data_IF_863229939198
#
_entry.id   IF_863229939198
#
_cell.length_a   1.000
_cell.length_b   1.000
_cell.length_c   1.000
_cell.angle_alpha   90.00
_cell.angle_beta   90.00
_cell.angle_gamma   90.00
#
_symmetry.space_group_name_H-M   'P 1'
#
loop_
_entity.id
_entity.type
_entity.pdbx_description
1 polymer ?
#
# COMPACT_ATOMS: atom_id res chain seq x y z
N UNK A 1 -10.75 13.98 -8.87
CA UNK A 1 -10.71 13.65 -7.39
C UNK A 1 -10.46 14.90 -6.67
N UNK A 2 -10.94 14.81 -5.25
CA UNK A 2 -10.86 15.92 -4.43
C UNK A 2 -9.11 15.92 -4.12
N UNK A 3 -8.77 17.44 -4.13
CA UNK A 3 -7.37 17.78 -3.57
C UNK A 3 -6.69 16.94 -2.62
N UNK A 4 -6.02 15.68 -3.11
CA UNK A 4 -5.77 14.92 -1.99
C UNK A 4 -4.54 16.03 -0.87
N UNK A 5 -3.67 17.19 -1.86
CA UNK A 5 -2.93 17.70 -1.19
C UNK A 5 -3.90 18.42 0.39
N UNK A 6 -4.96 19.15 0.11
CA UNK A 6 -5.71 19.26 0.75
C UNK A 6 -6.70 18.57 1.79
N UNK A 7 -6.54 17.30 1.61
CA UNK A 7 -6.70 16.59 2.57
C UNK A 7 -5.79 16.34 3.67
N UNK A 8 -4.61 16.51 3.35
CA UNK A 8 -3.49 16.18 4.83
C UNK A 8 -3.07 17.87 4.67
N UNK A 9 -2.69 18.74 4.53
CA UNK A 9 -2.26 19.84 4.30
C UNK A 9 -2.85 20.89 3.69
N UNK A 10 -4.05 20.90 4.24
CA UNK A 10 -5.22 22.17 3.82
C UNK A 10 -4.63 23.33 4.32
N UNK A 11 -5.06 24.60 3.18
CA UNK A 11 -4.43 26.07 3.74
C UNK A 11 -3.23 26.47 3.53
N UNK A 12 -1.74 24.99 3.19
CA UNK A 12 -0.63 25.47 2.16
C UNK A 12 -0.45 25.45 0.83
N UNK A 13 0.11 26.74 0.45
CA UNK A 13 0.60 26.21 -1.08
C UNK A 13 1.92 25.25 -1.18
N UNK A 14 2.07 24.55 -1.70
CA UNK A 14 3.11 23.59 -2.46
C UNK A 14 3.79 23.60 -4.01
N UNK A 15 4.59 22.95 -4.21
CA UNK A 15 5.48 22.54 -5.28
C UNK A 15 4.94 21.90 -6.09
N UNK A 16 4.12 21.17 -6.97
CA UNK A 16 4.56 20.38 -7.83
C UNK A 16 5.60 19.52 -8.49
N UNK A 17 5.75 18.21 -8.24
CA UNK A 17 6.61 17.23 -9.65
C UNK A 17 5.93 15.83 -9.49
N UNK A 18 6.21 16.09 -10.85
CA UNK A 18 5.52 14.82 -12.02
C UNK A 18 6.09 14.45 -12.98
N UNK A 19 7.41 14.33 -12.73
CA UNK A 19 8.56 14.10 -13.74
C UNK A 19 9.27 12.63 -12.44
N UNK A 20 9.72 11.73 -13.82
CA UNK A 20 11.03 10.41 -13.25
C UNK A 20 12.02 11.51 -13.15
N UNK A 21 12.15 12.34 -12.54
CA UNK A 21 13.71 12.82 -12.36
C UNK A 21 14.41 12.75 -10.62
N UNK A 22 14.79 12.87 -9.99
CA UNK A 22 15.59 13.45 -8.76
C UNK A 22 14.93 14.35 -8.10
N UNK A 23 13.65 14.64 -6.99
CA UNK A 23 13.10 15.75 -6.80
C UNK A 23 14.66 16.78 -6.02
N UNK A 24 15.04 17.94 -6.52
CA UNK A 24 16.02 18.63 -5.80
C UNK A 24 16.28 18.72 -4.81
N UNK A 25 17.40 18.25 -3.74
CA UNK A 25 17.45 18.91 -2.49
C UNK A 25 16.92 19.95 -2.14
N UNK A 26 15.76 20.22 -1.27
CA UNK A 26 14.97 21.51 -0.92
C UNK A 26 14.05 21.06 0.52
N UNK A 27 13.95 22.71 0.84
CA UNK A 27 12.96 22.70 2.35
C UNK A 27 11.56 23.13 2.01
N UNK A 28 10.67 23.29 2.62
CA UNK A 28 9.37 23.52 1.88
C UNK A 28 7.87 22.40 1.92
N UNK A 29 7.20 23.15 0.90
CA UNK A 29 6.01 22.29 0.66
C UNK A 29 5.86 21.53 -0.49
N UNK A 30 6.14 20.22 -0.43
CA UNK A 30 5.99 19.29 -1.89
C UNK A 30 4.98 19.01 -2.42
N UNK A 31 4.04 18.54 -3.02
CA UNK A 31 3.21 17.54 -3.80
C UNK A 31 4.28 16.94 -4.36
N UNK A 32 4.58 15.25 -4.53
CA UNK A 32 5.09 14.42 -5.36
C UNK A 32 3.98 13.60 -6.04
N UNK A 33 3.37 13.58 -7.20
CA UNK A 33 2.50 12.40 -7.44
C UNK A 33 2.58 12.13 -9.08
N UNK A 34 1.55 11.13 -9.46
CA UNK A 34 1.44 10.22 -10.31
C UNK A 34 3.07 10.09 -11.35
N UNK A 35 4.02 9.48 -10.09
CA UNK A 35 5.26 9.55 -11.22
C UNK A 35 5.90 7.86 -10.90
N UNK A 36 6.58 7.49 -11.90
CA UNK A 36 7.08 6.22 -11.95
C UNK A 36 8.46 6.56 -12.20
N UNK A 37 8.85 6.16 -11.00
CA UNK A 37 10.41 6.55 -10.51
C UNK A 37 11.01 5.14 -10.78
N UNK A 38 12.22 4.84 -11.82
CA UNK A 38 12.50 3.39 -12.42
C UNK A 38 14.04 3.64 -13.13
N UNK A 39 14.81 3.15 -12.14
CA UNK A 39 16.33 2.61 -12.79
C UNK A 39 16.78 4.02 -12.92
N UNK A 40 16.39 4.65 -11.06
CA UNK A 40 17.39 5.70 -10.23
C UNK A 40 18.44 4.93 -9.52
N UNK A 41 19.86 5.38 -9.70
CA UNK A 41 21.01 4.67 -8.55
C UNK A 41 21.48 5.84 -7.69
N UNK A 42 20.57 6.63 -7.62
CA UNK A 42 20.69 7.63 -6.52
C UNK A 42 19.54 7.96 -5.37
N UNK A 43 19.55 8.51 -4.80
CA UNK A 43 18.58 9.31 -3.83
C UNK A 43 17.71 10.19 -4.55
N UNK A 44 16.45 9.37 -4.83
CA UNK A 44 15.39 10.13 -5.27
C UNK A 44 14.58 11.55 -4.88
N UNK A 45 14.44 11.45 -3.47
CA UNK A 45 13.76 12.60 -2.84
C UNK A 45 14.57 12.81 -1.58
N UNK A 46 15.21 14.28 -1.26
CA UNK A 46 15.67 14.38 -0.30
C UNK A 46 15.40 15.74 0.12
N UNK A 47 14.50 16.05 1.40
CA UNK A 47 14.36 16.54 2.20
C UNK A 47 15.14 16.50 3.37
N UNK A 48 15.44 18.29 3.74
CA UNK A 48 16.04 18.60 5.26
C UNK A 48 16.35 20.03 5.20
N UNK A 49 16.13 20.37 7.11
CA UNK A 49 16.37 21.83 7.27
C UNK A 49 15.52 22.68 7.44
N UNK A 50 14.18 21.94 7.54
CA UNK A 50 13.20 23.25 7.98
C UNK A 50 11.74 22.60 8.79
N UNK A 51 11.49 23.01 9.90
CA UNK A 51 10.34 21.97 10.52
C UNK A 51 8.58 22.66 9.66
N UNK A 52 9.15 23.24 9.35
CA UNK A 52 7.75 24.02 8.54
C UNK A 52 7.48 23.08 7.13
N UNK A 53 8.28 22.24 6.60
CA UNK A 53 8.36 21.72 5.29
C UNK A 53 7.02 20.61 5.42
N UNK A 54 6.27 20.42 4.36
CA UNK A 54 5.38 19.58 4.29
C UNK A 54 5.77 18.41 2.79
N UNK A 55 5.56 17.57 2.62
CA UNK A 55 6.02 16.37 2.31
C UNK A 55 4.79 15.55 1.78
N UNK A 56 4.07 15.91 0.96
CA UNK A 56 3.14 14.62 0.30
C UNK A 56 3.65 13.98 -0.85
N UNK A 57 3.84 12.66 -0.59
CA UNK A 57 4.30 11.64 -2.07
C UNK A 57 3.16 10.53 -1.98
N UNK A 58 2.21 10.98 -3.19
CA UNK A 58 1.01 9.90 -3.69
C UNK A 58 0.55 9.87 -4.75
N UNK A 59 0.62 8.37 -4.43
CA UNK A 59 0.18 7.68 -6.05
C UNK A 59 1.34 7.37 -6.71
N UNK A 60 2.69 7.34 -6.54
CA UNK A 60 3.87 7.17 -7.03
C UNK A 60 4.16 5.85 -6.90
N UNK A 61 4.85 5.18 -8.09
CA UNK A 61 5.97 3.83 -8.16
C UNK A 61 7.29 4.24 -8.41
N UNK A 62 8.05 3.63 -7.38
CA UNK A 62 9.47 3.48 -7.39
C UNK A 62 9.93 1.54 -7.62
N UNK A 63 10.83 1.39 -8.29
CA UNK A 63 10.90 0.02 -8.85
C UNK A 63 12.33 0.06 -9.21
N UNK A 64 12.72 -0.85 -8.98
CA UNK A 64 14.47 -1.25 -9.00
C UNK A 64 14.97 -0.14 -8.89
N UNK A 65 15.20 0.58 -7.88
CA UNK A 65 15.87 2.07 -7.49
C UNK A 65 17.10 1.51 -6.83
N UNK A 66 18.18 1.73 -6.77
CA UNK A 66 18.74 1.40 -6.07
C UNK A 66 20.06 2.59 -5.35
N UNK A 67 20.91 2.33 -4.68
CA UNK A 67 22.55 3.68 -3.87
C UNK A 67 22.04 3.05 -2.55
N UNK A 68 23.37 4.04 -2.31
CA UNK A 68 24.46 3.27 -1.28
C UNK A 68 24.08 4.58 0.21
N UNK A 69 23.01 5.01 0.20
CA UNK A 69 22.78 6.19 1.29
C UNK A 69 21.24 5.19 2.07
N UNK A 70 21.22 5.96 3.10
CA UNK A 70 19.72 5.84 3.47
C UNK A 70 18.77 6.28 3.34
N UNK A 71 17.59 5.28 2.66
CA UNK A 71 16.23 6.24 2.31
C UNK A 71 16.55 6.33 1.20
N UNK A 72 16.58 5.48 0.08
CA UNK A 72 17.36 5.47 -1.59
C UNK A 72 15.72 6.32 -1.94
N UNK A 73 14.41 6.06 -1.71
CA UNK A 73 13.49 6.04 -2.47
C UNK A 73 13.28 7.88 -1.86
N UNK A 74 13.58 7.37 -0.55
CA UNK A 74 12.60 9.09 0.23
C UNK A 74 13.52 9.22 1.42
N UNK A 75 14.45 10.42 1.61
CA UNK A 75 14.90 10.56 2.84
C UNK A 75 14.14 11.95 3.39
N UNK A 76 13.65 11.80 4.34
CA UNK A 76 13.54 13.23 4.73
C UNK A 76 14.06 13.46 6.42
N UNK A 77 14.38 14.73 7.02
CA UNK A 77 14.89 15.17 7.99
C UNK A 77 14.00 15.93 8.25
N UNK A 78 13.57 16.71 9.63
CA UNK A 78 12.49 17.40 10.02
C UNK A 78 11.28 17.74 9.29
N UNK A 79 10.38 18.68 9.27
CA UNK A 79 9.34 18.83 9.03
C UNK A 79 7.80 17.87 8.69
N UNK A 80 6.94 17.33 7.99
CA UNK A 80 5.87 16.51 8.17
C UNK A 80 5.83 16.01 6.87
N UNK A 81 5.70 14.51 6.56
CA UNK A 81 5.66 13.08 5.85
C UNK A 81 4.30 12.55 5.16
N UNK A 82 3.85 12.59 4.30
CA UNK A 82 2.79 11.78 4.50
C UNK A 82 3.45 11.06 2.98
N UNK A 83 3.15 9.33 3.22
CA UNK A 83 3.07 8.95 2.00
C UNK A 83 1.90 7.52 1.96
N UNK A 84 1.38 8.22 0.56
CA UNK A 84 -0.01 7.60 0.05
C UNK A 84 0.14 6.80 -0.82
N UNK A 85 -0.66 5.64 -1.01
CA UNK A 85 -0.58 4.69 -2.22
C UNK A 85 0.48 5.20 -3.07
N UNK A 86 1.84 4.01 -2.39
CA UNK A 86 2.69 4.47 -2.81
C UNK A 86 2.91 3.13 -3.07
N UNK A 87 3.69 2.49 -4.49
CA UNK A 87 4.31 1.20 -4.68
C UNK A 87 5.43 1.71 -4.70
N UNK A 88 6.63 0.36 -3.79
CA UNK A 88 8.09 0.17 -3.92
C UNK A 88 8.15 -0.81 -4.40
N UNK A 89 9.18 -1.36 -5.16
CA UNK A 89 9.30 -2.82 -5.59
C UNK A 89 11.11 -2.86 -5.98
N UNK A 90 11.51 -3.78 -5.29
CA UNK A 90 13.13 -4.29 -5.52
C UNK A 90 14.02 -2.85 -5.35
N UNK A 91 13.32 -1.67 -4.64
CA UNK A 91 14.47 -1.20 -3.91
C UNK A 91 15.75 -1.54 -3.05
N UNK A 92 16.64 -1.24 -3.36
CA UNK A 92 18.49 -1.76 -2.99
C UNK A 92 18.78 -0.69 -2.50
N UNK A 93 19.37 -1.45 -1.29
CA UNK A 93 20.83 -0.63 -0.86
C UNK A 93 22.00 -1.06 0.34
N UNK A 94 23.09 -1.06 -0.09
CA UNK A 94 24.49 -1.40 0.86
C UNK A 94 24.40 -0.89 2.22
N UNK A 95 23.22 0.22 2.41
CA UNK A 95 22.81 0.77 3.52
C UNK A 95 21.79 0.25 4.52
N UNK A 96 21.12 0.98 5.24
CA UNK A 96 19.50 1.38 5.55
C UNK A 96 18.48 1.55 4.91
N UNK A 97 17.36 0.79 4.61
CA UNK A 97 16.58 1.44 4.59
C UNK A 97 16.04 1.90 2.96
N UNK A 98 15.94 0.74 2.31
CA UNK A 98 16.38 1.00 0.87
C UNK A 98 14.92 1.72 0.90
N UNK A 99 14.05 1.28 0.96
CA UNK A 99 12.38 2.75 0.05
C UNK A 99 12.61 4.04 1.01
N UNK A 100 12.51 4.12 2.75
CA UNK A 100 12.11 5.34 3.42
C UNK A 100 12.78 5.61 4.75
N UNK A 101 13.72 6.67 4.56
CA UNK A 101 14.14 7.11 6.09
C UNK A 101 13.60 8.73 6.22
N UNK A 102 12.29 8.49 7.30
CA UNK A 102 11.53 9.83 7.65
C UNK A 102 11.75 10.22 8.84
N UNK A 103 12.79 10.99 9.25
CA UNK A 103 13.13 11.68 11.07
C UNK A 103 11.91 12.99 10.47
N UNK A 104 10.70 13.27 11.16
CA UNK A 104 10.02 14.27 10.79
C UNK A 104 10.49 15.34 12.78
N UNK A 105 10.14 16.63 12.50
CA UNK A 105 9.84 17.19 14.04
C UNK A 105 9.28 16.34 14.65
N UNK A 106 9.90 16.91 16.00
CA UNK A 106 9.18 15.94 17.16
C UNK A 106 8.08 16.85 17.86
N UNK A 107 7.07 16.48 17.08
CA UNK A 107 5.89 17.18 17.81
C UNK A 107 4.45 16.50 17.32
N UNK A 108 3.25 16.00 18.32
CA UNK A 108 2.95 15.19 17.78
C UNK A 108 1.30 15.95 16.60
N UNK A 109 1.31 17.17 16.19
CA UNK A 109 1.15 17.61 15.68
C UNK A 109 1.88 17.39 14.03
N UNK A 110 2.39 16.94 13.83
CA UNK A 110 3.51 16.52 12.85
C UNK A 110 3.05 15.02 12.08
N UNK A 111 2.52 15.34 10.73
CA UNK A 111 2.42 13.73 9.95
C UNK A 111 3.57 12.80 9.65
N UNK A 112 3.75 11.88 10.28
CA UNK A 112 4.60 10.51 9.71
C UNK A 112 4.07 9.52 9.65
N UNK A 113 3.07 9.52 7.93
CA UNK A 113 2.67 8.70 8.05
C UNK A 113 2.53 8.15 6.83
N UNK A 114 2.38 6.56 6.44
CA UNK A 114 2.17 5.62 5.29
C UNK A 114 1.04 4.99 5.43
N UNK A 115 0.31 5.06 4.51
CA UNK A 115 -1.02 4.60 4.13
C UNK A 115 -1.56 4.40 2.85
N UNK A 116 -2.23 3.01 2.92
CA UNK A 116 -2.58 2.30 1.75
C UNK A 116 -1.83 1.63 0.90
N UNK A 117 -0.28 1.42 1.00
CA UNK A 117 0.80 1.06 0.41
C UNK A 117 1.57 -0.31 0.51
N UNK A 118 2.08 -0.22 -0.50
CA UNK A 118 2.89 -1.77 -0.39
C UNK A 118 4.26 -1.20 -1.29
N UNK A 119 5.24 -2.43 -0.49
CA UNK A 119 6.74 -2.32 -0.69
C UNK A 119 6.84 -3.49 -0.31
N UNK A 120 7.84 -4.14 -1.13
CA UNK A 120 8.13 -5.14 -1.54
C UNK A 120 9.28 -6.06 -2.27
N UNK A 121 9.84 -6.69 -1.76
CA UNK A 121 11.57 -7.20 -2.30
C UNK A 121 12.39 -6.51 -2.06
N UNK A 122 12.63 -5.78 -1.24
CA UNK A 122 13.45 -4.46 -0.90
C UNK A 122 14.51 -5.20 -0.11
N UNK A 123 15.56 -4.57 -0.16
CA UNK A 123 16.86 -5.10 0.23
C UNK A 123 17.82 -4.54 0.89
N UNK A 124 18.29 -4.13 1.72
CA UNK A 124 19.38 -3.51 2.77
C UNK A 124 19.96 -4.55 4.09
N UNK A 125 20.75 -3.33 4.32
CA UNK A 125 21.36 -3.61 6.16
C UNK A 125 19.76 -3.32 7.14
N UNK A 126 19.32 -2.96 6.27
CA UNK A 126 18.37 -2.78 7.32
C UNK A 126 16.80 -2.96 6.69
N UNK A 127 15.30 -3.09 7.07
CA UNK A 127 14.15 -3.27 5.81
C UNK A 127 13.58 -1.46 5.61
N UNK A 128 13.04 -2.04 5.10
CA UNK A 128 12.58 -1.32 4.32
C UNK A 128 12.23 0.57 4.36
N UNK A 129 11.66 0.48 5.42
CA UNK A 129 11.00 1.55 6.54
C UNK A 129 12.24 2.44 7.49
N UNK A 130 12.15 3.53 8.01
CA UNK A 130 12.18 3.71 9.08
C UNK A 130 11.43 5.47 9.48
N UNK A 131 10.71 5.25 10.85
CA UNK A 131 10.20 6.78 11.03
C UNK A 131 10.39 6.68 12.32
N UNK A 132 10.52 8.38 12.70
CA UNK A 132 11.13 9.01 13.84
C UNK A 132 10.03 10.11 13.63
N UNK A 133 9.86 10.15 15.41
CA UNK A 133 9.13 11.42 15.73
C UNK A 133 7.96 11.72 15.10
N UNK A 134 7.01 12.78 15.87
CA UNK A 134 5.58 13.15 14.82
C UNK A 134 4.43 11.98 15.53
N UNK A 135 3.38 12.22 14.92
CA UNK A 135 2.51 11.35 14.74
C UNK A 135 3.07 10.17 13.54
N UNK A 136 2.96 9.19 13.87
CA UNK A 136 3.31 7.74 13.35
C UNK A 136 2.15 6.71 12.84
N UNK A 137 1.76 7.09 11.81
CA UNK A 137 0.56 6.29 11.15
C UNK A 137 0.97 5.26 10.21
N UNK A 138 0.87 4.08 10.54
CA UNK A 138 0.90 3.15 9.35
C UNK A 138 -0.36 2.48 9.31
N UNK A 139 -1.18 2.67 8.07
CA UNK A 139 -2.55 2.31 7.95
C UNK A 139 -2.70 1.15 6.75
N UNK A 140 -3.43 0.28 6.44
CA UNK A 140 -3.33 -0.68 5.28
C UNK A 140 -2.04 -0.50 4.05
N UNK A 141 -1.15 -1.11 5.45
CA UNK A 141 0.19 -1.20 4.08
C UNK A 141 0.67 -2.89 4.52
N UNK A 142 0.89 -3.33 3.43
CA UNK A 142 1.59 -4.32 2.91
C UNK A 142 3.02 -3.98 2.99
N UNK A 143 3.92 -4.73 3.41
CA UNK A 143 5.51 -4.94 3.49
C UNK A 143 5.98 -6.39 3.57
N UNK A 144 6.16 -7.05 2.01
CA UNK A 144 6.88 -8.35 2.11
C UNK A 144 7.91 -8.59 1.17
N UNK A 145 8.13 -9.93 1.45
CA UNK A 145 9.42 -10.42 0.59
C UNK A 145 10.65 -9.91 0.97
N UNK A 146 10.89 -8.67 2.08
CA UNK A 146 12.37 -8.16 2.04
C UNK A 146 13.23 -8.65 2.82
N UNK A 147 14.27 -8.32 2.21
CA UNK A 147 15.58 -8.83 3.14
C UNK A 147 16.41 -7.89 3.77
N UNK A 148 16.92 -8.24 5.13
CA UNK A 148 17.57 -7.11 5.50
C UNK A 148 19.15 -8.35 5.88
N UNK A 149 20.05 -7.90 5.76
CA UNK A 149 21.16 -8.06 5.83
C UNK A 149 22.20 -8.15 7.11
N UNK A 150 21.31 -7.17 8.06
CA UNK A 150 21.77 -7.24 9.43
C UNK A 150 20.10 -6.86 10.31
N UNK A 151 19.61 -5.84 10.69
CA UNK A 151 18.44 -5.51 11.24
C UNK A 151 17.14 -5.09 10.55
N UNK A 152 16.22 -5.64 11.63
CA UNK A 152 15.21 -5.10 11.10
C UNK A 152 14.26 -5.75 9.72
N UNK A 153 13.72 -6.47 9.63
CA UNK A 153 13.44 -7.29 8.01
C UNK A 153 12.21 -6.11 7.79
N UNK A 154 11.55 -5.69 8.37
CA UNK A 154 10.18 -5.08 7.59
C UNK A 154 9.94 -3.40 7.83
N UNK A 155 10.27 -2.83 9.62
CA UNK A 155 10.65 -1.55 9.79
C UNK A 155 11.42 -1.40 10.84
N UNK A 156 11.76 -0.06 11.49
CA UNK A 156 11.88 0.63 12.56
C UNK A 156 11.26 1.39 12.76
N UNK A 157 10.80 1.83 14.27
CA UNK A 157 10.22 2.64 14.78
C UNK A 157 10.11 3.53 15.96
N UNK A 158 10.42 4.99 15.62
CA UNK A 158 10.76 5.84 17.07
C UNK A 158 9.95 6.83 17.53
N UNK A 159 8.83 6.26 18.54
CA UNK A 159 7.62 7.19 18.85
C UNK A 159 8.30 8.31 19.63
N UNK A 160 9.28 8.52 20.56
CA UNK A 160 9.31 9.56 21.53
C UNK A 160 8.61 10.37 22.26
N UNK A 161 8.06 9.56 23.52
CA UNK A 161 6.75 9.61 24.07
C UNK A 161 5.49 9.98 23.50
N UNK A 162 5.52 9.61 22.67
CA UNK A 162 4.50 10.13 21.47
C UNK A 162 3.54 8.46 21.07
N UNK A 163 2.48 8.28 20.60
CA UNK A 163 2.12 7.26 20.20
C UNK A 163 1.76 6.65 18.83
N UNK A 164 2.37 5.94 18.43
CA UNK A 164 2.62 5.17 17.16
C UNK A 164 1.15 4.01 17.01
N UNK A 165 0.64 4.35 15.54
CA UNK A 165 -0.46 3.67 15.41
C UNK A 165 -0.42 2.65 14.32
N UNK A 166 -0.03 1.25 14.04
CA UNK A 166 -0.30 0.19 12.78
C UNK A 166 -1.18 -0.63 12.83
N UNK A 167 -2.18 -0.32 11.77
CA UNK A 167 -3.42 -1.07 11.68
C UNK A 167 -3.88 -1.68 10.10
N UNK A 168 -4.64 -2.65 10.05
CA UNK A 168 -5.41 -2.48 8.63
C UNK A 168 -3.75 -3.47 7.79
N UNK A 169 -2.51 -3.84 8.41
CA UNK A 169 -1.85 -3.78 7.20
C UNK A 169 -0.75 -5.43 7.61
N UNK A 170 -0.26 -6.21 6.72
CA UNK A 170 -0.08 -6.80 6.41
C UNK A 170 1.96 -7.33 6.24
N UNK A 171 2.79 -8.05 7.17
CA UNK A 171 3.86 -8.17 7.42
C UNK A 171 4.05 -9.58 6.48
N UNK A 172 4.77 -9.71 5.50
CA UNK A 172 4.62 -11.80 5.00
C UNK A 172 5.84 -11.20 4.36
N UNK A 173 6.72 -12.78 4.98
CA UNK A 173 7.82 -13.45 4.42
C UNK A 173 9.00 -12.48 4.40
N UNK A 174 9.14 -11.66 5.25
CA UNK A 174 10.21 -10.54 5.12
C UNK A 174 11.46 -11.17 6.46
N UNK A 175 12.57 -11.56 5.88
CA UNK A 175 13.82 -12.19 6.26
C UNK A 175 15.17 -11.15 7.08
N UNK A 176 15.17 -11.13 8.36
CA UNK A 176 16.01 -10.44 8.48
C UNK A 176 17.60 -11.73 8.87
N UNK A 177 18.69 -11.45 8.97
CA UNK A 177 19.65 -12.15 8.66
C UNK A 177 20.37 -12.43 10.53
N UNK A 178 20.06 -11.25 10.97
CA UNK A 178 20.77 -11.72 12.47
C UNK A 178 20.09 -11.44 13.63
N UNK A 179 18.72 -9.97 13.22
CA UNK A 179 18.40 -9.53 14.58
C UNK A 179 16.51 -9.79 15.06
N UNK A 180 15.78 -8.67 14.06
CA UNK A 180 14.58 -9.09 14.31
C UNK A 180 13.82 -8.71 13.07
N UNK A 181 12.28 -8.78 13.30
CA UNK A 181 11.74 -8.27 11.84
C UNK A 181 11.18 -6.99 11.94
N UNK A 182 10.02 -6.36 13.10
CA UNK A 182 9.26 -5.18 13.84
C UNK A 182 10.02 -4.72 14.93
N UNK A 183 10.78 -3.26 15.24
CA UNK A 183 11.62 -2.82 15.67
C UNK A 183 11.04 -1.69 16.60
N UNK A 184 10.31 -1.61 17.82
CA UNK A 184 10.15 -0.10 18.21
C UNK A 184 10.82 0.26 19.24
N UNK A 185 10.99 1.77 19.14
CA UNK A 185 11.42 1.95 20.73
C UNK A 185 10.65 3.85 20.96
N UNK A 186 10.25 3.98 21.97
CA UNK A 186 9.95 4.46 22.91
C UNK A 186 8.45 5.13 22.52
N UNK A 187 8.09 5.85 23.61
CA UNK A 187 6.42 5.89 23.25
C UNK A 187 5.53 4.50 23.60
N UNK A 188 4.58 4.54 23.34
CA UNK A 188 3.32 4.02 22.66
C UNK A 188 3.15 3.44 21.68
N UNK A 189 3.10 2.18 21.11
CA UNK A 189 3.35 1.44 20.16
C UNK A 189 1.90 0.83 20.28
N UNK A 190 0.79 1.24 19.01
CA UNK A 190 -0.66 -0.03 18.87
C UNK A 190 -0.53 -0.81 17.62
N UNK A 191 -0.23 -1.83 17.78
CA UNK A 191 -0.63 -2.69 16.51
C UNK A 191 -1.97 -3.24 16.36
N UNK A 192 -2.80 -3.11 15.69
CA UNK A 192 -3.84 -3.43 15.64
C UNK A 192 -4.87 -4.34 13.99
N UNK A 193 -5.38 -4.99 14.32
CA UNK A 193 -5.97 -6.26 12.85
C UNK A 193 -4.82 -5.94 11.77
N UNK A 194 -3.67 -6.99 11.90
CA UNK A 194 -2.41 -6.73 11.25
C UNK A 194 -2.19 -8.16 11.15
N UNK A 195 -1.74 -8.64 10.20
CA UNK A 195 -1.05 -9.60 9.70
C UNK A 195 0.20 -9.89 9.64
N UNK A 196 1.00 -10.66 10.56
CA UNK A 196 2.22 -10.84 11.20
C UNK A 196 2.25 -12.02 10.13
N UNK A 197 3.13 -12.69 9.26
CA UNK A 197 3.09 -13.91 8.47
C UNK A 197 4.35 -14.19 7.96
N UNK A 198 4.46 -15.71 8.53
CA UNK A 198 6.37 -16.14 7.56
C UNK A 198 7.34 -15.31 8.06
N UNK A 199 7.46 -14.50 8.70
CA UNK A 199 8.32 -13.70 8.73
C UNK A 199 9.51 -14.31 9.62
N UNK A 200 11.10 -14.10 9.39
CA UNK A 200 11.90 -14.61 9.56
C UNK A 200 12.91 -13.73 10.42
N UNK A 201 13.69 -14.47 11.26
CA UNK A 201 14.94 -13.98 11.87
C UNK A 201 15.56 -14.60 12.73
N UNK A 202 16.88 -14.61 11.42
CA UNK A 202 17.72 -16.07 12.31
C UNK A 202 18.37 -16.20 13.45
N UNK A 203 18.48 -17.56 14.09
CA UNK A 203 18.03 -17.55 15.54
C UNK A 203 19.71 -17.71 15.92
N UNK A 204 20.65 -16.31 15.78
CA UNK A 204 22.04 -15.84 16.10
C UNK A 204 22.47 -15.23 17.23
N UNK A 205 21.52 -14.35 17.69
CA UNK A 205 21.81 -13.53 19.25
C UNK A 205 20.24 -13.33 20.00
N UNK A 206 21.03 -14.24 20.88
CA UNK A 206 19.53 -14.11 21.72
C UNK A 206 19.37 -13.00 22.34
N UNK A 207 19.48 -11.72 22.62
CA UNK A 207 18.87 -10.81 23.24
C UNK A 207 18.36 -9.67 22.05
N UNK A 208 18.57 -9.78 20.92
CA UNK A 208 17.85 -8.77 19.99
C UNK A 208 17.21 -9.34 19.10
N UNK A 209 15.88 -10.69 19.19
CA UNK A 209 16.24 -11.28 18.05
C UNK A 209 14.62 -12.13 18.32
N UNK A 210 13.49 -10.99 18.46
CA UNK A 210 12.15 -11.03 18.45
C UNK A 210 11.75 -11.26 17.06
N UNK A 211 10.53 -11.68 16.57
CA UNK A 211 9.50 -11.57 15.60
C UNK A 211 9.09 -9.29 15.62
N UNK A 212 8.78 -9.25 16.89
CA UNK A 212 8.24 -8.11 17.36
C UNK A 212 9.21 -8.09 18.47
N UNK A 213 9.83 -6.34 18.24
CA UNK A 213 10.69 -5.77 19.24
C UNK A 213 10.55 -4.77 19.99
N UNK A 214 10.87 -4.70 21.08
CA UNK A 214 10.18 -3.41 21.90
C UNK A 214 11.53 -3.40 23.08
N UNK A 215 11.91 -1.94 22.42
CA UNK A 215 13.50 -1.11 23.53
C UNK A 215 13.05 0.38 24.00
N UNK A 216 13.93 0.89 24.80
CA UNK A 216 14.07 1.87 25.22
C UNK A 216 12.46 2.59 25.63
N UNK A 217 12.56 2.06 26.66
CA UNK A 217 11.11 2.80 26.91
C UNK A 217 9.44 2.44 26.09
N UNK A 218 9.24 1.61 25.65
CA UNK A 218 8.07 1.15 24.89
C UNK A 218 7.23 0.57 25.63
N UNK A 219 6.18 0.85 25.10
CA UNK A 219 5.04 0.13 25.50
C UNK A 219 4.46 -0.04 24.02
N UNK A 220 4.58 -1.31 24.03
CA UNK A 220 3.79 -1.92 22.65
C UNK A 220 2.73 -2.86 23.11
N UNK A 221 1.87 -2.26 22.92
CA UNK A 221 0.19 -3.14 22.58
C UNK A 221 -0.05 -3.73 21.29
N UNK A 222 -0.08 -5.13 21.18
CA UNK A 222 -0.64 -5.87 20.33
C UNK A 222 -1.96 -6.20 20.19
N UNK A 223 -2.95 -5.88 19.44
CA UNK A 223 -4.10 -6.25 19.72
C UNK A 223 -5.01 -7.60 18.23
N UNK A 224 -5.37 -8.19 18.25
CA UNK A 224 -6.63 -8.76 17.40
C UNK A 224 -5.60 -8.97 15.95
N UNK A 225 -4.86 -9.52 16.39
CA UNK A 225 -3.42 -9.73 14.94
C UNK A 225 -3.32 -11.44 14.94
N UNK A 226 -3.07 -11.87 13.78
CA UNK A 226 -2.92 -12.74 13.23
C UNK A 226 -1.15 -13.19 13.11
N UNK A 227 -0.70 -13.86 14.07
CA UNK A 227 0.88 -14.09 13.85
C UNK A 227 1.35 -15.59 13.78
N UNK A 228 1.48 -15.90 12.18
CA UNK A 228 1.93 -17.52 11.86
C UNK A 228 2.54 -17.77 10.80
N UNK A 229 3.40 -19.17 11.22
CA UNK A 229 4.16 -19.43 10.35
C UNK A 229 5.67 -18.66 10.93
N UNK A 230 5.94 -17.69 11.48
CA UNK A 230 6.91 -16.91 11.60
C UNK A 230 7.95 -17.85 12.38
N UNK A 231 9.58 -17.83 12.11
CA UNK A 231 10.48 -18.14 12.70
C UNK A 231 11.36 -17.34 13.56
N UNK A 232 11.78 -17.36 14.64
CA UNK A 232 12.87 -16.52 14.96
C UNK A 232 13.46 -17.49 16.42
N UNK A 233 14.03 -16.36 16.98
CA UNK A 233 14.28 -16.85 18.29
C UNK A 233 13.29 -16.83 19.94
N UNK A 234 12.73 -15.48 19.53
CA UNK A 234 11.38 -15.14 20.00
C UNK A 234 10.06 -14.67 18.97
N UNK A 235 9.39 -15.03 19.26
CA UNK A 235 7.34 -14.02 18.77
C UNK A 235 7.94 -12.72 19.47
N UNK A 236 8.00 -12.47 20.82
CA UNK A 236 7.92 -11.39 21.75
C UNK A 236 9.32 -11.12 22.19
N UNK A 237 9.80 -9.91 22.34
CA UNK A 237 11.26 -9.50 22.63
C UNK A 237 11.13 -8.35 23.31
N UNK A 238 11.45 -7.97 24.40
CA UNK A 238 11.52 -6.92 25.31
C UNK A 238 12.56 -6.70 26.32
N UNK A 239 14.02 -5.43 25.91
CA UNK A 239 15.06 -5.49 27.08
C UNK A 239 14.89 -5.13 27.93
N UNK A 240 15.38 -5.08 29.17
CA UNK A 240 15.44 -4.29 30.15
C UNK A 240 14.18 -3.99 30.88
N UNK A 241 14.36 -3.60 32.48
CA UNK A 241 12.81 -3.26 33.03
C UNK A 241 12.62 -1.55 32.55
N UNK A 242 11.10 -1.19 32.91
CA UNK A 242 10.45 -0.21 32.39
C UNK A 242 9.96 -0.46 31.05
N UNK A 243 10.01 -1.21 30.02
CA UNK A 243 9.37 -1.59 29.09
C UNK A 243 8.06 -2.71 28.96
N UNK A 244 7.89 -3.07 28.56
CA UNK A 244 6.00 -3.74 28.65
C UNK A 244 5.68 -3.88 26.85
N UNK A 245 5.12 -5.40 26.63
CA UNK A 245 4.43 -6.05 26.19
C UNK A 245 3.34 -6.51 26.44
N UNK A 246 2.15 -5.84 25.39
CA UNK A 246 0.88 -6.01 25.95
C UNK A 246 0.45 -6.63 24.75
N UNK A 247 -0.38 -8.21 24.56
CA UNK A 247 -0.37 -9.18 23.26
C UNK A 247 -2.02 -9.14 23.72
N UNK A 248 -3.31 -8.93 23.25
CA UNK A 248 -4.74 -9.61 23.74
C UNK A 248 -5.26 -9.91 21.86
N UNK A 249 -5.84 -10.44 22.66
CA UNK A 249 -7.16 -11.57 21.57
C UNK A 249 -6.06 -11.26 20.07
N UNK A 250 -4.94 -12.27 20.15
CA UNK A 250 -4.39 -12.60 19.27
C UNK A 250 -4.26 -13.96 18.76
N UNK A 251 -4.13 -14.23 17.84
CA UNK A 251 -4.01 -15.74 17.02
C UNK A 251 -2.88 -16.03 16.71
N UNK A 252 -2.08 -16.80 17.25
CA UNK A 252 -0.82 -16.97 16.86
C UNK A 252 -0.39 -18.27 16.35
N UNK A 253 -0.79 -19.17 15.48
CA UNK A 253 -0.63 -20.38 14.78
C UNK A 253 0.64 -21.11 14.52
N UNK A 254 1.12 -22.11 14.55
CA UNK A 254 2.88 -22.67 13.57
C UNK A 254 3.71 -21.45 13.71
N UNK A 255 4.20 -20.58 14.86
CA UNK A 255 5.30 -20.36 14.69
C UNK A 255 6.27 -21.61 14.80
N UNK A 256 7.34 -21.39 14.08
CA UNK A 256 8.98 -21.59 14.31
C UNK A 256 9.52 -20.71 15.76
N UNK A 257 9.12 -21.09 16.72
CA UNK A 257 10.25 -20.06 17.82
C UNK A 257 10.87 -20.71 18.62
N UNK A 258 11.75 -20.60 19.34
CA UNK A 258 12.65 -21.30 20.20
C UNK A 258 11.52 -20.79 22.04
N UNK A 259 11.55 -19.65 22.17
CA UNK A 259 10.54 -18.86 22.97
C UNK A 259 9.57 -18.45 22.81
N UNK A 260 8.29 -18.46 24.28
CA UNK A 260 7.62 -16.95 23.14
C UNK A 260 7.41 -15.94 22.99
N UNK A 261 8.49 -15.63 24.46
CA UNK A 261 8.59 -14.32 24.70
C UNK A 261 10.22 -13.85 25.93
N UNK A 262 10.68 -12.79 25.75
CA UNK A 262 11.60 -12.21 26.56
C UNK A 262 10.78 -11.25 27.22
N UNK A 263 11.33 -10.93 28.40
CA UNK A 263 10.92 -9.89 29.25
C UNK A 263 9.35 -9.29 29.56
N UNK A 264 9.03 -8.42 30.43
CA UNK A 264 7.70 -7.98 30.66
C UNK A 264 6.83 -8.37 29.49
N UNK A 265 6.47 -9.58 29.50
CA UNK A 265 5.48 -9.50 28.14
C UNK A 265 3.89 -10.53 28.81
N UNK A 266 3.20 -9.63 28.82
CA UNK A 266 1.41 -10.09 29.30
C UNK A 266 0.84 -11.00 27.87
N UNK A 267 0.27 -11.74 28.05
CA UNK A 267 -0.44 -12.66 27.04
C UNK A 267 -2.26 -13.05 26.78
N UNK A 268 -2.68 -12.67 26.23
CA UNK A 268 -4.00 -13.19 26.19
C UNK A 268 -3.87 -13.66 24.71
N UNK A 269 -5.02 -14.91 24.12
CA UNK A 269 -4.96 -15.02 22.99
C UNK A 269 -6.40 -15.35 22.68
N UNK A 270 -6.75 -15.64 21.00
CA UNK A 270 -8.01 -16.12 21.04
C UNK A 270 -7.41 -17.51 19.82
N UNK A 271 -8.28 -18.26 19.93
CA UNK A 271 -8.20 -19.59 19.75
C UNK A 271 -8.44 -19.58 17.72
N UNK A 272 -9.39 -18.75 17.70
CA UNK A 272 -9.73 -17.75 16.43
C UNK A 272 -9.42 -16.69 15.91
N UNK A 273 -8.75 -16.34 14.94
CA UNK A 273 -9.40 -15.03 14.30
C UNK A 273 -9.29 -15.19 12.63
N UNK A 274 -9.85 -14.28 12.23
CA UNK A 274 -9.80 -13.78 10.69
C UNK A 274 -10.01 -12.24 10.63
N UNK A 275 -8.46 -12.26 9.80
CA UNK A 275 -8.63 -10.83 9.13
C UNK A 275 -8.44 -11.14 7.58
N UNK A 276 -9.05 -9.86 6.65
CA UNK A 276 -9.27 -10.06 5.67
C UNK A 276 -8.36 -8.74 5.43
N UNK A 277 -7.40 -8.27 5.06
CA UNK A 277 -6.65 -7.00 4.77
C UNK A 277 -6.62 -7.21 3.43
N UNK A 278 -7.68 -5.79 2.59
CA UNK A 278 -7.39 -5.56 1.25
C UNK A 278 -6.57 -5.00 1.04
N UNK A 279 -5.25 -4.94 0.64
CA UNK A 279 -3.90 -4.12 0.60
C UNK A 279 -4.14 -3.57 -1.15
N UNK A 280 -3.09 -2.56 -1.04
CA UNK A 280 -3.10 -1.95 -2.39
C UNK A 280 -2.09 -2.69 -3.07
N UNK A 281 -2.84 -2.98 -4.33
CA UNK A 281 -1.95 -4.41 -5.13
C UNK A 281 -0.43 -4.31 -5.82
N UNK A 282 0.27 -5.02 -5.72
CA UNK A 282 1.25 -5.18 -6.69
C UNK A 282 1.37 -5.53 -7.79
N UNK A 283 0.79 -5.98 -8.69
CA UNK A 283 -0.08 -5.27 -9.65
C UNK A 283 0.04 -4.62 -10.60
N UNK A 284 -0.38 -3.25 -9.67
CA UNK A 284 -0.35 -1.69 -10.22
C UNK A 284 1.28 -1.33 -10.19
N UNK A 285 2.32 -1.91 -9.93
CA UNK A 285 3.13 -1.67 -9.35
C UNK A 285 4.26 -1.81 -11.13
N UNK A 286 3.93 -2.53 -11.78
CA UNK A 286 4.61 -2.96 -13.14
C UNK A 286 3.23 -2.70 -14.25
N UNK A 287 2.09 -2.16 -14.30
CA UNK A 287 1.68 -1.85 -15.06
C UNK A 287 2.17 -0.97 -16.40
N UNK A 288 1.91 -1.01 -17.03
CA UNK A 288 3.02 -0.76 -18.49
C UNK A 288 2.32 1.00 -17.98
N UNK A 289 1.47 1.74 -17.48
CA UNK A 289 1.01 2.56 -17.60
C UNK A 289 0.31 2.95 -15.99
N UNK A 290 1.07 3.06 -14.60
CA UNK A 290 0.71 2.47 -12.97
C UNK A 290 -0.07 3.59 -12.44
N UNK A 291 -0.22 4.89 -13.01
CA UNK A 291 -1.22 5.42 -12.89
C UNK A 291 -2.45 5.84 -13.59
N UNK A 292 -2.85 5.62 -14.86
CA UNK A 292 -3.52 5.74 -15.35
C UNK A 292 -5.08 4.87 -15.26
N UNK A 293 -5.62 5.27 -14.27
CA UNK A 293 -6.77 4.63 -13.45
C UNK A 293 -8.02 5.20 -14.56
N UNK A 294 -8.60 3.84 -14.94
CA UNK A 294 -9.91 3.67 -15.81
C UNK A 294 -11.33 3.91 -14.90
N UNK A 295 -11.84 4.84 -14.52
CA UNK A 295 -12.87 4.93 -13.35
C UNK A 295 -14.36 4.51 -14.79
N UNK A 296 -14.74 4.03 -14.81
CA UNK A 296 -16.12 3.41 -15.28
C UNK A 296 -17.10 4.38 -13.82
N UNK A 297 -17.70 5.74 -14.30
CA UNK A 297 -18.44 6.10 -13.44
C UNK A 297 -19.66 5.68 -13.38
N UNK A 298 -20.50 5.76 -14.85
CA UNK A 298 -21.87 4.95 -15.67
C UNK A 298 -22.14 4.10 -16.79
N UNK A 299 -23.18 3.16 -16.33
CA UNK A 299 -23.11 2.76 -17.88
C UNK A 299 -24.75 2.40 -17.96
N UNK A 300 -25.22 2.92 -19.03
CA UNK A 300 -26.39 2.87 -19.60
C UNK A 300 -26.56 1.88 -20.39
N UNK A 301 -27.77 1.12 -20.56
CA UNK A 301 -28.50 0.30 -21.49
C UNK A 301 -29.30 1.29 -22.01
N UNK A 302 -29.17 0.91 -23.86
CA UNK A 302 -30.79 1.89 -24.11
C UNK A 302 -32.21 0.88 -23.52
N UNK A 303 -31.92 0.10 -23.38
CA UNK A 303 -32.93 -0.86 -22.73
C UNK A 303 -32.55 -2.45 -22.14
N UNK A 304 -33.10 -2.59 -21.19
CA UNK A 304 -33.12 -3.82 -20.20
C UNK A 304 -33.71 -5.15 -20.48
N UNK A 305 -34.71 -5.35 -21.83
CA UNK A 305 -35.09 -6.53 -21.96
C UNK A 305 -34.85 -6.53 -23.52
N UNK A 306 -34.31 -7.64 -23.74
CA UNK A 306 -33.84 -8.20 -25.77
C UNK A 306 -34.59 -9.69 -25.54
N UNK A 307 -35.19 -9.51 -26.68
CA UNK A 307 -36.00 -11.00 -27.24
C UNK A 307 -34.38 -11.67 -28.17
N UNK A 308 -34.97 -13.00 -27.23
CA UNK A 308 -34.01 -13.79 -27.72
C UNK A 308 -33.59 -14.79 -29.50
N UNK A 309 -32.63 -15.08 -30.12
CA UNK A 309 -32.68 -14.81 -31.57
C UNK A 309 -32.89 -13.80 -32.37
N UNK A 310 -33.66 -12.94 -31.99
CA UNK A 310 -34.08 -11.78 -32.57
C UNK A 310 -32.98 -10.59 -32.56
N UNK A 311 -32.25 -10.09 -31.60
CA UNK A 311 -32.01 -9.65 -31.22
C UNK A 311 -30.49 -9.78 -30.96
N UNK A 312 -29.55 -9.09 -31.94
CA UNK A 312 -28.15 -9.52 -32.21
C UNK A 312 -26.95 -8.93 -30.98
N UNK A 313 -27.15 -7.63 -30.62
CA UNK A 313 -26.71 -6.67 -30.24
C UNK A 313 -27.08 -5.66 -28.92
N UNK A 314 -26.45 -5.43 -28.08
CA UNK A 314 -27.11 -4.73 -26.75
C UNK A 314 -26.52 -3.39 -26.80
N UNK A 315 -26.71 -1.72 -26.98
CA UNK A 315 -26.74 -0.80 -27.06
C UNK A 315 -25.97 -0.25 -25.84
N UNK A 316 -24.62 0.14 -25.55
CA UNK A 316 -24.56 0.54 -24.47
C UNK A 316 -23.84 1.77 -24.43
N UNK A 317 -23.76 2.48 -23.49
CA UNK A 317 -23.44 3.95 -23.41
C UNK A 317 -22.69 3.98 -21.92
N UNK A 318 -22.18 4.92 -21.87
CA UNK A 318 -21.46 4.85 -20.20
C UNK A 318 -20.58 6.91 -20.77
N UNK A 319 -20.14 7.07 -18.90
CA UNK A 319 -19.02 7.93 -19.18
C UNK A 319 -18.13 7.36 -17.59
N UNK A 320 -17.06 7.73 -18.12
CA UNK A 320 -15.76 7.68 -17.08
C UNK A 320 -14.78 8.73 -16.31
N UNK A 321 -13.94 8.69 -15.71
CA UNK A 321 -12.95 9.19 -15.56
C UNK A 321 -11.48 8.60 -16.28
N UNK A 322 -10.25 9.04 -16.99
CA UNK A 322 -9.68 8.85 -17.93
C UNK A 322 -8.40 9.52 -17.66
N UNK A 323 -7.49 9.26 -17.23
CA UNK A 323 -6.40 10.20 -17.35
C UNK A 323 -5.20 9.53 -18.52
N UNK A 324 -5.74 8.95 -19.45
CA UNK A 324 -5.25 8.69 -21.00
C UNK A 324 -6.50 9.02 -22.21
N UNK A 325 -5.55 9.61 -23.52
CA UNK A 325 -6.24 10.14 -24.72
C UNK A 325 -6.89 8.75 -25.46
N UNK A 326 -6.57 7.29 -24.78
CA UNK A 326 -7.46 6.36 -25.64
C UNK A 326 -7.67 5.56 -24.74
N UNK A 327 -8.38 4.51 -24.69
CA UNK A 327 -9.32 3.91 -23.78
C UNK A 327 -9.88 2.29 -24.66
N UNK A 328 -9.92 1.32 -24.34
CA UNK A 328 -10.55 0.16 -24.74
C UNK A 328 -11.42 -0.22 -23.51
N UNK A 329 -13.10 -0.31 -24.24
CA UNK A 329 -13.93 -0.72 -23.30
C UNK A 329 -14.59 -2.03 -24.00
N UNK A 330 -14.36 -2.77 -23.01
CA UNK A 330 -15.21 -4.13 -23.13
C UNK A 330 -16.38 -4.82 -22.87
N UNK A 331 -16.83 -5.67 -22.76
CA UNK A 331 -18.63 -5.84 -22.79
C UNK A 331 -18.62 -8.23 -22.42
N UNK A 332 -18.68 -8.07 -21.12
CA UNK A 332 -19.14 -9.45 -20.60
C UNK A 332 -20.39 -10.33 -20.38
N UNK A 333 -21.29 -10.97 -21.15
CA UNK A 333 -22.33 -11.69 -21.10
C UNK A 333 -21.67 -12.78 -20.23
N UNK A 334 -22.72 -12.78 -18.89
CA UNK A 334 -22.58 -14.19 -18.19
C UNK A 334 -21.00 -14.89 -17.51
N UNK A 335 -20.48 -13.67 -17.45
CA UNK A 335 -18.92 -14.15 -17.72
C UNK A 335 -18.53 -15.25 -18.88
N UNK A 336 -19.06 -14.89 -20.06
CA UNK A 336 -18.63 -15.68 -21.41
C UNK A 336 -17.22 -14.30 -21.98
N UNK A 337 -16.76 -14.78 -23.05
CA UNK A 337 -15.70 -14.27 -23.64
C UNK A 337 -15.77 -12.53 -23.54
N UNK A 338 -14.74 -11.76 -23.85
CA UNK A 338 -14.76 -10.61 -23.15
C UNK A 338 -14.83 -9.76 -24.86
N UNK A 339 -15.47 -9.23 -24.85
CA UNK A 339 -15.94 -7.97 -26.80
C UNK A 339 -15.14 -7.23 -26.17
N UNK A 340 -14.50 -6.64 -27.46
CA UNK A 340 -14.24 -5.37 -27.86
C UNK A 340 -15.18 -4.49 -28.16
N UNK A 341 -16.28 -3.71 -27.31
CA UNK A 341 -17.03 -2.62 -28.05
C UNK A 341 -17.38 -2.13 -29.45
N UNK A 342 -18.21 -2.39 -30.51
CA UNK A 342 -18.18 -2.33 -31.56
C UNK A 342 -18.47 -1.26 -32.07
N UNK A 343 -18.10 -0.54 -33.19
CA UNK A 343 -18.29 0.69 -33.47
C UNK A 343 -18.92 2.06 -32.32
N UNK A 344 -17.98 2.10 -31.96
CA UNK A 344 -17.60 2.51 -30.54
C UNK A 344 -17.32 4.36 -31.19
N UNK A 345 -18.34 5.14 -30.47
CA UNK A 345 -18.19 6.64 -30.12
C UNK A 345 -17.24 7.00 -29.21
N UNK A 346 -16.12 7.44 -28.52
CA UNK A 346 -15.45 8.12 -28.03
C UNK A 346 -15.19 9.57 -27.98
N UNK A 347 -15.58 10.13 -26.85
CA UNK A 347 -15.78 11.50 -27.02
C UNK A 347 -15.20 11.68 -25.57
N UNK A 348 -13.60 12.32 -25.57
CA UNK A 348 -12.88 12.67 -24.84
C UNK A 348 -12.98 14.24 -24.47
N UNK A 349 -13.01 14.64 -22.95
CA UNK A 349 -12.92 15.98 -22.64
C UNK A 349 -11.84 16.39 -21.59
N UNK A 350 -10.77 16.99 -22.32
CA UNK A 350 -9.97 17.42 -21.94
C UNK A 350 -9.81 18.14 -20.29
N UNK A 351 -10.64 18.92 -20.09
CA UNK A 351 -11.19 19.85 -18.99
C UNK A 351 -11.77 19.11 -17.45
N UNK A 352 -12.28 18.22 -17.74
CA UNK A 352 -12.97 17.11 -16.54
C UNK A 352 -11.69 16.22 -16.28
N UNK A 353 -11.10 15.24 -17.61
CA UNK A 353 -10.68 14.19 -17.86
C UNK A 353 -11.73 13.08 -17.91
N UNK A 354 -12.48 13.57 -18.35
CA UNK A 354 -13.61 12.25 -18.87
C UNK A 354 -14.03 12.40 -19.79
N UNK A 355 -14.38 10.75 -20.44
CA UNK A 355 -15.15 10.24 -21.67
C UNK A 355 -16.26 10.09 -21.50
N UNK A 356 -16.65 9.96 -22.66
CA UNK A 356 -18.06 9.25 -22.95
C UNK A 356 -17.76 8.73 -23.83
N UNK A 357 -18.72 7.10 -23.84
CA UNK A 357 -18.51 6.25 -24.81
C UNK A 357 -19.75 5.51 -25.43
N UNK A 358 -20.26 5.28 -26.41
CA UNK A 358 -21.68 4.72 -27.31
C UNK A 358 -20.51 3.30 -28.29
N UNK A 359 -21.24 2.45 -28.14
CA UNK A 359 -21.11 1.64 -29.42
C UNK A 359 -22.32 0.18 -28.58
N UNK A 360 -21.76 -1.23 -29.01
CA UNK A 360 -23.02 -2.06 -28.89
C UNK A 360 -21.98 -3.33 -28.37
N UNK A 361 -22.46 -3.91 -27.63
CA UNK A 361 -21.64 -5.92 -27.34
C UNK A 361 -22.83 -6.77 -28.09
N UNK A 362 -21.77 -7.83 -29.25
CA UNK A 362 -22.66 -8.47 -29.51
C UNK A 362 -23.09 -9.23 -28.85
N UNK A 363 -24.47 -10.11 -28.63
CA UNK A 363 -24.80 -11.27 -27.49
C UNK A 363 -24.22 -12.48 -28.72
N UNK A 364 -23.69 -13.35 -27.53
CA UNK A 364 -22.54 -14.46 -27.87
C UNK A 364 -23.91 -15.67 -28.50
N UNK A 365 -23.40 -16.21 -29.62
CA UNK A 365 -24.53 -17.66 -29.28
C UNK A 365 -24.44 -18.52 -28.46
N UNK A 366 -23.50 -18.80 -27.79
CA UNK A 366 -23.52 -19.26 -26.21
C UNK A 366 -24.27 -18.86 -25.16
N UNK A 367 -25.45 -17.50 -25.76
CA UNK A 367 -26.43 -17.87 -24.51
C UNK A 367 -27.73 -18.46 -25.29
N UNK A 368 -27.98 -19.34 -24.65
CA UNK A 368 -28.63 -20.22 -25.48
C UNK A 368 -30.10 -20.84 -24.97
N UNK A 369 -30.70 -19.86 -24.18
CA UNK A 369 -31.43 -20.41 -23.14
C UNK A 369 -31.98 -18.38 -22.92
N UNK A 370 -33.47 -18.73 -22.91
CA UNK A 370 -34.40 -17.66 -22.10
C UNK A 370 -33.74 -17.27 -20.70
N UNK A 371 -33.75 -16.24 -20.12
CA UNK A 371 -33.24 -15.61 -18.76
C UNK A 371 -32.77 -14.48 -18.43
N UNK A 372 -32.75 -14.19 -17.20
CA UNK A 372 -31.71 -13.26 -16.41
C UNK A 372 -29.96 -12.93 -17.20
N UNK A 373 -29.72 -12.46 -17.52
CA UNK A 373 -28.28 -12.37 -17.85
C UNK A 373 -27.65 -11.26 -17.26
N UNK A 374 -26.54 -11.24 -16.81
CA UNK A 374 -25.58 -10.25 -16.53
C UNK A 374 -24.56 -9.96 -17.42
N UNK A 375 -24.78 -8.79 -18.12
CA UNK A 375 -23.69 -7.53 -18.64
C UNK A 375 -22.49 -6.91 -17.41
N UNK A 376 -21.25 -7.16 -17.89
CA UNK A 376 -20.61 -6.63 -17.40
C UNK A 376 -19.89 -5.86 -18.45
N UNK A 377 -19.21 -4.30 -17.94
CA UNK A 377 -18.31 -3.52 -18.82
C UNK A 377 -17.14 -2.86 -18.42
N UNK A 378 -16.41 -3.42 -18.42
CA UNK A 378 -14.89 -3.27 -17.99
C UNK A 378 -13.76 -2.17 -19.16
N UNK A 379 -12.87 -1.35 -18.70
CA UNK A 379 -12.58 -0.80 -19.22
C UNK A 379 -10.90 -1.28 -19.04
N UNK A 380 -9.67 -1.69 -20.06
CA UNK A 380 -8.14 -2.32 -20.62
C UNK A 380 -7.57 -1.85 -19.15
N UNK A 381 -7.81 -0.60 -18.73
CA UNK A 381 -6.85 -0.58 -17.37
C UNK A 381 -7.92 -0.13 -15.94
N UNK A 382 -9.01 -0.76 -16.08
CA UNK A 382 -10.12 -0.03 -15.17
C UNK A 382 -10.36 -1.04 -14.37
N UNK A 383 -11.23 0.05 -13.08
CA UNK A 383 -12.30 -0.77 -12.10
C UNK A 383 -13.29 -1.13 -12.85
N UNK A 384 -14.45 -2.01 -12.22
CA UNK A 384 -15.46 -2.32 -13.76
C UNK A 384 -16.76 -2.24 -12.84
N UNK A 385 -17.51 -1.96 -13.81
CA UNK A 385 -19.45 -1.72 -13.61
C UNK A 385 -19.86 -2.98 -14.11
N UNK A 386 -20.99 -3.33 -13.26
CA UNK A 386 -21.95 -4.74 -13.55
C UNK A 386 -23.13 -3.88 -13.70
N UNK A 387 -24.19 -4.40 -14.68
CA UNK A 387 -25.18 -4.00 -14.66
C UNK A 387 -26.23 -5.42 -15.07
N UNK A 388 -27.07 -5.52 -14.47
CA UNK A 388 -28.23 -6.48 -15.01
C UNK A 388 -28.79 -6.52 -16.28
N UNK A 389 -28.87 -7.57 -17.01
CA UNK A 389 -29.75 -7.37 -18.22
C UNK A 389 -30.89 -8.46 -18.14
N UNK A 390 -32.14 -7.93 -18.75
CA UNK A 390 -33.08 -9.39 -18.69
C UNK A 390 -33.68 -9.48 -20.01
N UNK A 391 -33.37 -11.35 -20.75
CA UNK A 391 -33.70 -11.54 -21.65
C UNK A 391 -35.28 -12.27 -21.71
N UNK A 392 -36.53 -11.02 -21.97
CA UNK A 392 -37.39 -11.61 -21.90
C UNK A 392 -38.24 -11.66 -23.11
N UNK A 393 -39.23 -13.18 -23.21
CA UNK A 393 -40.37 -13.31 -24.22
C UNK A 393 -41.03 -11.87 -24.32
#
# INVERSE_FOLDING_TARGET
MSDIWNRFFNGYSYNNHTSNTQVPASSGNYHIHHVYFTNLNSRIVYFSGSNESKLLISFCVFDSNSGNNKGVNIYQVEGQCVQYRICSYSSTTNNNYPHSYINVTNNQEYKNYLIESTITLSKGNSGPIYQQFGDIKIHNVNISNSESFQHDSVYYLYASQLTASISYSTFFNNTAKYYRSLCHQYGNININYSNILSNQCRQVYYTDNGIIYASSNSIVTVEQCILSNNKGYYLFCTKNAGKQMIIKFCYFPSNEIIETAYGPVTTSTNNSLQINNEHFNTAMCYAPNPFKSITLQSVKLERTEYYYKIDRYINVSGNGKCDINSITIYCIIDGYDAYELNNRTLSYQENDMTYSFTGFCEIPNTVNEPGNHSLSVHASNGIDISKSVRSKF
#
